data_IF_751019440833
#
_entry.id   IF_751019440833
#
_cell.length_a   1.000
_cell.length_b   1.000
_cell.length_c   1.000
_cell.angle_alpha   90.00
_cell.angle_beta   90.00
_cell.angle_gamma   90.00
#
_symmetry.space_group_name_H-M   'P 1'
#
loop_
_entity.id
_entity.type
_entity.pdbx_description
1 polymer ?
#
# COMPACT_ATOMS: atom_id res chain seq x y z
N UNK A 1 5.62 4.29 12.57
CA UNK A 1 4.29 4.58 13.36
C UNK A 1 3.61 3.11 12.79
N UNK A 2 3.00 2.71 13.33
CA UNK A 2 2.33 1.23 13.17
C UNK A 2 0.99 1.04 13.18
N UNK A 3 0.05 -0.08 12.43
CA UNK A 3 -1.44 -0.50 12.69
C UNK A 3 -1.58 -1.25 11.84
N UNK A 4 -3.06 -1.74 12.16
CA UNK A 4 -3.85 -2.29 11.21
C UNK A 4 -4.43 -1.25 10.40
N UNK A 5 -4.66 -1.44 9.16
CA UNK A 5 -5.61 -1.04 8.50
C UNK A 5 -5.81 -1.58 7.07
N UNK A 6 -7.13 -1.74 6.41
CA UNK A 6 -7.20 -1.55 5.30
C UNK A 6 -7.17 -1.42 4.31
N UNK A 7 -6.63 -1.78 3.29
CA UNK A 7 -6.00 -1.59 1.92
C UNK A 7 -7.37 -1.82 0.68
N UNK A 8 -7.33 -1.36 -0.29
CA UNK A 8 -8.05 -1.92 -1.81
C UNK A 8 -6.56 -2.18 -2.37
N UNK A 9 -6.83 -3.28 -3.27
CA UNK A 9 -6.08 -4.03 -4.48
C UNK A 9 -6.38 -3.25 -5.68
N UNK A 10 -5.07 -2.81 -6.24
CA UNK A 10 -4.97 -1.90 -7.59
C UNK A 10 -6.06 -2.45 -8.55
N UNK A 11 -5.26 -3.80 -8.98
CA UNK A 11 -5.88 -4.62 -10.42
C UNK A 11 -7.45 -5.66 -9.66
N UNK A 12 -7.40 -5.46 -8.75
CA UNK A 12 -8.87 -6.06 -8.07
C UNK A 12 -8.91 -5.63 -6.79
N UNK A 13 -10.29 -4.68 -7.07
CA UNK A 13 -10.69 -4.17 -5.99
C UNK A 13 -11.29 -4.57 -4.65
N UNK A 14 -10.82 -5.38 -4.05
CA UNK A 14 -10.95 -6.28 -2.85
C UNK A 14 -9.88 -5.52 -1.55
N UNK A 15 -10.59 -5.18 -0.31
CA UNK A 15 -10.11 -4.87 0.37
C UNK A 15 -9.33 -6.00 1.10
N UNK A 16 -8.08 -5.90 1.61
CA UNK A 16 -7.36 -6.81 2.42
C UNK A 16 -7.01 -5.81 3.67
N UNK A 17 -7.33 -6.88 5.04
CA UNK A 17 -6.51 -6.23 6.10
C UNK A 17 -5.23 -6.30 6.11
N UNK A 18 -3.64 -5.07 6.49
CA UNK A 18 -3.23 -5.57 6.29
C UNK A 18 -2.27 -4.78 7.63
N UNK A 19 -1.15 -5.39 8.60
CA UNK A 19 -0.47 -4.74 9.07
C UNK A 19 0.47 -3.42 8.40
N UNK A 20 0.37 -2.19 8.88
CA UNK A 20 1.43 -0.88 7.89
C UNK A 20 2.11 -0.51 9.20
N UNK A 21 3.17 -0.67 8.34
CA UNK A 21 4.42 0.43 9.12
C UNK A 21 5.44 1.21 8.34
N UNK A 22 5.37 2.67 8.91
CA UNK A 22 5.93 3.74 8.51
C UNK A 22 7.59 3.72 8.99
N UNK A 23 8.09 3.87 8.11
CA UNK A 23 10.13 3.88 8.44
C UNK A 23 10.12 4.37 7.40
N UNK A 24 11.80 4.98 7.39
CA UNK A 24 12.67 5.46 6.66
C UNK A 24 11.64 5.96 5.79
N UNK A 25 10.80 6.97 5.65
CA UNK A 25 9.99 7.33 4.53
C UNK A 25 9.37 6.35 3.68
N UNK A 26 9.27 5.25 4.01
CA UNK A 26 8.35 4.21 3.39
C UNK A 26 6.93 4.07 4.60
N UNK A 27 6.20 2.98 3.13
CA UNK A 27 4.79 2.97 3.25
C UNK A 27 5.05 1.33 3.16
N UNK A 28 5.41 0.64 4.49
CA UNK A 28 5.49 -1.29 4.22
C UNK A 28 4.00 -1.63 4.71
N UNK A 29 3.83 -2.42 4.17
CA UNK A 29 2.60 -3.73 4.86
C UNK A 29 3.01 -4.89 4.55
N UNK A 30 2.18 -5.79 5.59
CA UNK A 30 2.63 -7.07 5.87
C UNK A 30 1.58 -7.99 5.74
N UNK A 31 1.40 -9.66 6.12
CA UNK A 31 0.23 -10.23 6.58
C UNK A 31 -0.33 -10.01 7.81
N UNK A 32 0.80 -10.32 8.86
CA UNK A 32 0.78 -10.26 10.16
C UNK A 32 1.86 -9.16 10.84
N UNK A 33 1.31 -9.12 12.02
CA UNK A 33 2.57 -8.07 12.64
C UNK A 33 3.81 -8.73 13.23
N UNK A 34 3.69 -10.40 12.92
CA UNK A 34 4.58 -11.51 13.36
C UNK A 34 5.60 -12.16 12.24
N UNK A 35 5.18 -11.94 10.99
CA UNK A 35 5.65 -11.87 9.74
C UNK A 35 6.43 -10.64 9.16
N UNK A 36 7.32 -10.22 10.11
CA UNK A 36 7.96 -8.09 9.42
C UNK A 36 9.35 -8.63 8.85
N UNK A 37 9.68 -9.83 8.53
CA UNK A 37 10.60 -9.46 8.12
C UNK A 37 10.43 -10.19 5.85
N UNK A 38 9.19 -10.74 5.63
CA UNK A 38 8.71 -10.32 4.61
C UNK A 38 7.70 -9.10 4.05
N UNK A 39 7.56 -7.94 3.98
CA UNK A 39 6.48 -7.25 3.10
C UNK A 39 6.01 -8.05 1.94
N UNK A 40 4.33 -7.49 2.26
CA UNK A 40 3.60 -8.01 0.96
C UNK A 40 3.77 -6.82 0.07
N UNK A 41 4.24 -6.07 0.40
CA UNK A 41 4.84 -4.37 -0.22
C UNK A 41 5.03 -3.07 -0.08
N UNK A 42 5.53 -2.00 -0.70
CA UNK A 42 6.16 -1.18 -0.10
C UNK A 42 5.88 -0.34 -1.16
N UNK A 43 5.68 0.97 -0.39
CA UNK A 43 5.46 2.50 -0.91
C UNK A 43 6.64 3.56 -0.79
N UNK A 44 7.37 3.65 -1.37
CA UNK A 44 8.05 5.04 -1.28
C UNK A 44 6.91 6.06 -0.98
N UNK A 45 7.31 7.06 0.21
CA UNK A 45 6.34 8.15 0.62
C UNK A 45 7.04 9.40 -0.52
N UNK A 46 7.90 9.33 -1.41
CA UNK A 46 7.95 10.31 -1.96
C UNK A 46 7.19 10.91 -2.75
N UNK A 47 7.33 11.97 -3.26
CA UNK A 47 6.23 12.71 -4.35
C UNK A 47 5.32 12.09 -4.24
N UNK A 48 3.89 11.95 -3.11
CA UNK A 48 3.05 11.63 -3.04
C UNK A 48 2.27 12.45 -2.23
N UNK A 49 0.90 12.72 -2.14
CA UNK A 49 0.26 13.28 -0.90
C UNK A 49 -1.01 12.14 -0.33
N UNK A 50 -1.44 12.52 0.26
CA UNK A 50 -2.87 11.66 0.96
C UNK A 50 -3.73 12.61 1.08
N UNK A 51 -4.86 12.37 0.38
CA UNK A 51 -6.38 12.80 1.00
C UNK A 51 -7.30 12.06 1.06
N UNK A 52 -8.35 12.52 1.97
CA UNK A 52 -9.62 12.11 2.44
C UNK A 52 -10.10 11.24 1.33
N UNK A 53 -10.89 10.42 1.31
CA UNK A 53 -11.98 10.03 0.38
C UNK A 53 -13.10 9.98 0.92
N UNK A 54 -14.71 10.61 0.59
CA UNK A 54 -15.55 10.20 0.71
C UNK A 54 -16.61 8.76 0.26
N UNK A 55 -16.10 8.23 -0.96
CA UNK A 55 -16.58 8.65 -1.67
C UNK A 55 -16.46 6.19 -1.99
N UNK A 56 -16.20 5.81 -0.86
CA UNK A 56 -16.29 4.24 -0.85
C UNK A 56 -17.32 3.89 0.38
N UNK A 57 -18.14 4.01 -0.32
CA UNK A 57 -19.64 3.45 0.47
C UNK A 57 -20.13 2.25 1.13
N UNK A 58 -18.87 1.58 1.19
CA UNK A 58 -18.49 0.62 1.52
C UNK A 58 -17.56 0.44 2.99
N UNK A 59 -16.71 1.73 3.33
CA UNK A 59 -15.70 1.61 4.33
C UNK A 59 -15.85 2.95 4.39
N UNK A 60 -16.18 3.21 6.19
CA UNK A 60 -15.47 4.49 6.43
C UNK A 60 -14.09 4.91 6.56
N UNK A 61 -13.85 6.23 6.89
CA UNK A 61 -12.42 6.63 7.04
C UNK A 61 -11.23 6.18 6.26
N UNK A 62 -11.59 6.61 4.85
CA UNK A 62 -10.87 5.92 3.74
C UNK A 62 -10.21 7.24 3.17
N UNK A 63 -8.27 6.90 2.94
CA UNK A 63 -7.97 7.83 2.56
C UNK A 63 -6.92 7.41 1.15
N UNK A 64 -6.78 7.91 0.53
CA UNK A 64 -5.92 7.84 -0.48
C UNK A 64 -4.61 8.68 -0.57
N UNK A 65 -3.56 8.03 -1.28
CA UNK A 65 -2.06 7.77 -1.68
C UNK A 65 -2.21 8.07 -3.06
N UNK A 66 -1.97 9.84 -3.48
CA UNK A 66 -1.98 10.19 -4.87
C UNK A 66 -0.66 10.35 -5.21
N UNK A 67 0.10 10.10 -6.27
CA UNK A 67 1.30 10.67 -7.07
C UNK A 67 1.25 12.55 -6.58
N UNK A 68 2.14 13.54 -6.19
CA UNK A 68 1.98 14.37 -6.53
C UNK A 68 2.95 15.06 -7.92
N UNK A 69 3.23 13.55 -8.71
CA UNK A 69 4.55 13.99 -9.74
C UNK A 69 4.04 12.10 -10.86
N UNK A 70 3.62 12.00 -11.99
CA UNK A 70 3.42 11.34 -12.63
C UNK A 70 1.92 11.02 -12.50
N UNK A 71 1.89 9.75 -12.96
CA UNK A 71 0.45 9.51 -13.16
C UNK A 71 0.27 7.82 -12.34
N UNK A 72 1.38 7.49 -11.47
CA UNK A 72 1.25 6.35 -10.69
C UNK A 72 2.03 6.75 -9.34
N UNK A 73 1.80 6.00 -8.20
CA UNK A 73 2.28 5.58 -7.04
C UNK A 73 3.42 4.94 -7.35
N UNK A 74 4.21 5.22 -6.99
CA UNK A 74 5.72 4.06 -6.96
C UNK A 74 4.97 3.27 -5.71
N UNK A 75 4.96 1.84 -6.09
CA UNK A 75 4.53 0.87 -5.03
C UNK A 75 5.70 -0.92 -5.75
N UNK A 76 5.78 -1.41 -5.04
CA UNK A 76 6.54 -2.40 -5.19
C UNK A 76 5.34 -3.47 -4.30
N UNK A 77 5.82 -5.06 -5.06
CA UNK A 77 5.11 -5.67 -4.16
C UNK A 77 6.25 -7.50 -4.40
N UNK A 78 5.94 -8.31 -3.90
CA UNK A 78 6.70 -9.49 -3.73
C UNK A 78 6.13 -10.54 -5.13
N UNK A 79 6.63 -11.01 -6.11
CA UNK A 79 6.66 -12.31 -6.82
C UNK A 79 5.56 -13.55 -6.03
N UNK A 80 4.88 -14.05 -6.24
CA UNK A 80 3.98 -14.95 -5.50
C UNK A 80 4.63 -16.17 -6.34
N UNK A 81 5.20 -17.04 -5.27
CA UNK A 81 6.28 -18.13 -5.19
C UNK A 81 7.57 -17.97 -6.10
N UNK A 82 8.08 -16.44 -6.36
CA UNK A 82 9.79 -16.12 -6.46
C UNK A 82 10.13 -15.55 -5.59
N UNK A 83 10.92 -16.00 -4.47
CA UNK A 83 11.42 -15.05 -3.12
C UNK A 83 12.26 -14.16 -3.91
N UNK A 84 12.81 -13.00 -3.08
CA UNK A 84 13.45 -12.15 -3.66
C UNK A 84 13.15 -11.28 -4.76
N UNK A 85 12.45 -12.01 -5.60
CA UNK A 85 11.57 -11.55 -6.91
C UNK A 85 10.29 -10.23 -6.56
N UNK A 86 10.58 -8.83 -7.21
CA UNK A 86 9.66 -8.07 -6.91
C UNK A 86 9.28 -7.26 -8.14
N UNK A 87 8.03 -6.62 -8.04
CA UNK A 87 7.42 -6.18 -9.25
C UNK A 87 6.28 -4.67 -9.08
N UNK A 88 6.74 -4.13 -10.10
CA UNK A 88 6.07 -2.65 -9.65
C UNK A 88 4.68 -2.79 -9.41
N UNK A 89 3.84 -2.20 -8.76
CA UNK A 89 2.17 -2.34 -8.37
C UNK A 89 1.81 -0.89 -9.47
N UNK A 90 0.78 -2.03 -10.25
CA UNK A 90 0.54 -0.99 -11.04
C UNK A 90 -1.07 0.02 -10.43
N UNK A 91 -0.95 0.80 -9.26
CA UNK A 91 -1.00 1.61 -8.58
C UNK A 91 -1.15 2.76 -9.33
N UNK A 92 -2.85 3.63 -9.97
CA UNK A 92 -2.75 4.92 -10.09
C UNK A 92 -2.87 6.08 -8.76
N UNK A 93 -3.64 5.24 -7.99
CA UNK A 93 -3.61 5.64 -6.74
C UNK A 93 -3.54 4.64 -5.20
N UNK A 94 -3.47 4.69 -3.93
CA UNK A 94 -3.08 3.64 -3.34
C UNK A 94 -4.18 3.86 -2.11
#
# INVERSE_FOLDING_TARGET
>A
KDGWLWKQGGRVRNWKRRWFVITDGCLFYFESRTEVDIPRGVIPLVDVAVREIDDDRTKQYCLEIFPLTGDKVKASKPVPGDIGKWIEGHHTVY
#
